data_IF_926655780612
#
_entry.id   IF_926655780612
#
_cell.length_a   1.000
_cell.length_b   1.000
_cell.length_c   1.000
_cell.angle_alpha   90.00
_cell.angle_beta   90.00
_cell.angle_gamma   90.00
#
_symmetry.space_group_name_H-M   'P 1'
#
loop_
_entity.id
_entity.type
_entity.pdbx_description
1 polymer ?
#
# COMPACT_ATOMS: atom_id res chain seq x y z
N UNK A 1 -12.51 -1.70 12.65
CA UNK A 1 -11.84 -2.48 11.95
C UNK A 1 -12.12 -1.33 11.28
N UNK A 2 -10.81 -0.67 10.16
CA UNK A 2 -11.04 0.61 9.58
C UNK A 2 -11.69 0.54 8.27
N UNK A 3 -12.74 1.18 7.82
CA UNK A 3 -12.98 1.22 6.81
C UNK A 3 -12.40 2.49 5.65
N UNK A 4 -12.47 1.85 4.32
CA UNK A 4 -12.03 1.90 3.21
C UNK A 4 -13.83 2.98 2.20
N UNK A 5 -12.79 4.19 2.88
CA UNK A 5 -14.58 5.18 2.20
C UNK A 5 -14.06 5.54 0.48
N UNK A 6 -13.10 5.32 0.06
CA UNK A 6 -12.25 6.07 -1.16
C UNK A 6 -11.55 4.92 -1.70
N UNK A 7 -12.26 5.00 -3.26
CA UNK A 7 -10.95 4.86 -3.82
C UNK A 7 -10.74 5.11 -5.33
N UNK A 8 -9.80 5.23 -5.86
CA UNK A 8 -9.39 6.13 -7.35
C UNK A 8 -8.34 5.46 -7.93
N UNK A 9 -8.70 5.09 -8.74
CA UNK A 9 -8.19 3.96 -10.35
C UNK A 9 -7.38 5.09 -10.98
N UNK A 10 -6.25 5.32 -11.74
CA UNK A 10 -5.44 5.95 -12.35
C UNK A 10 -5.32 4.83 -13.70
N UNK A 11 -5.15 6.10 -14.98
CA UNK A 11 -3.94 5.36 -15.86
C UNK A 11 -5.12 4.12 -16.23
N UNK A 12 -6.60 3.72 -16.54
CA UNK A 12 -6.50 2.40 -16.63
C UNK A 12 -6.23 1.09 -15.79
N UNK A 13 -5.93 1.77 -14.62
CA UNK A 13 -5.51 0.37 -13.44
C UNK A 13 -6.57 -0.48 -13.50
N UNK A 14 -7.57 -0.75 -13.34
CA UNK A 14 -8.22 -1.65 -13.26
C UNK A 14 -8.36 -2.79 -14.60
N UNK A 15 -8.06 -2.38 -15.39
CA UNK A 15 -7.74 -2.58 -16.51
C UNK A 15 -6.69 -3.91 -16.73
N UNK A 16 -5.82 -3.52 -15.99
CA UNK A 16 -4.26 -3.44 -16.16
C UNK A 16 -4.50 -4.40 -15.11
N UNK A 17 -4.93 -4.12 -14.06
CA UNK A 17 -4.84 -5.43 -12.70
C UNK A 17 -6.01 -6.84 -13.77
N UNK A 18 -6.67 -6.85 -14.12
CA UNK A 18 -7.40 -8.04 -14.67
C UNK A 18 -6.92 -8.47 -15.49
N UNK A 19 -6.15 -7.59 -16.45
CA UNK A 19 -5.29 -8.50 -17.74
C UNK A 19 -3.51 -8.95 -17.22
N UNK A 20 -3.36 -8.73 -15.85
CA UNK A 20 -2.40 -9.31 -14.81
C UNK A 20 -2.66 -10.05 -14.13
N UNK A 21 -3.90 -10.14 -13.95
CA UNK A 21 -4.09 -11.72 -12.99
C UNK A 21 -3.93 -11.10 -11.89
N UNK A 22 -3.88 -9.70 -11.41
CA UNK A 22 -3.44 -9.28 -9.80
C UNK A 22 -4.13 -8.82 -9.03
N UNK A 23 -5.56 -9.26 -9.60
CA UNK A 23 -6.85 -9.28 -8.34
C UNK A 23 -6.75 -10.20 -7.02
N UNK A 24 -6.32 -11.07 -7.30
CA UNK A 24 -5.71 -11.59 -5.38
C UNK A 24 -5.17 -11.00 -4.51
N UNK A 25 -3.94 -10.05 -5.24
CA UNK A 25 -2.99 -9.01 -4.62
C UNK A 25 -3.69 -8.18 -4.09
N UNK A 26 -4.86 -7.51 -5.05
CA UNK A 26 -5.37 -6.34 -4.01
C UNK A 26 -6.78 -6.79 -3.64
N UNK A 27 -7.05 -7.92 -3.49
CA UNK A 27 -8.15 -8.43 -2.10
C UNK A 27 -6.86 -8.34 -1.00
N UNK A 28 -5.87 -8.83 -1.36
CA UNK A 28 -5.03 -8.99 0.37
C UNK A 28 -5.04 -8.01 0.77
N UNK A 29 -4.33 -6.55 -0.06
CA UNK A 29 -4.48 -4.99 -0.11
C UNK A 29 -5.91 -4.97 0.68
N UNK A 30 -7.15 -4.67 0.34
CA UNK A 30 -7.62 -4.90 0.83
C UNK A 30 -8.01 -5.13 2.54
N UNK A 31 -7.82 -6.33 2.61
CA UNK A 31 -7.76 -7.35 3.47
C UNK A 31 -6.50 -6.83 4.94
N UNK A 32 -5.47 -6.65 4.71
CA UNK A 32 -4.43 -5.53 5.09
C UNK A 32 -5.29 -4.34 5.94
N UNK A 33 -5.90 -3.49 5.17
CA UNK A 33 -5.91 -2.53 5.35
C UNK A 33 -7.16 -1.96 6.60
N UNK A 34 -8.01 -3.55 6.27
CA UNK A 34 -9.35 -3.97 7.36
C UNK A 34 -8.91 -4.71 8.41
N UNK A 35 -7.88 -5.10 8.36
CA UNK A 35 -7.67 -6.14 9.34
C UNK A 35 -7.51 -6.47 10.36
N UNK A 36 -6.94 -5.08 10.92
CA UNK A 36 -6.80 -4.65 12.69
C UNK A 36 -7.43 -3.66 12.84
N UNK A 37 -7.78 -3.87 14.26
CA UNK A 37 -9.01 -3.07 14.78
C UNK A 37 -8.12 -1.85 15.34
N UNK A 38 -9.05 -0.42 14.37
CA UNK A 38 -8.34 0.86 14.96
C UNK A 38 -9.28 1.51 16.04
N UNK A 39 -8.93 1.66 17.43
CA UNK A 39 -9.29 2.40 18.27
C UNK A 39 -9.02 3.69 18.24
N UNK A 40 -9.49 4.72 18.91
CA UNK A 40 -9.43 6.02 18.74
C UNK A 40 -9.21 7.03 20.23
N UNK A 41 -8.65 7.41 20.36
CA UNK A 41 -8.66 8.19 21.48
C UNK A 41 -9.54 9.31 21.87
N UNK A 42 -10.80 10.01 21.70
CA UNK A 42 -11.58 11.43 21.69
C UNK A 42 -10.68 12.27 22.34
N UNK A 43 -9.94 12.48 22.28
CA UNK A 43 -8.70 13.23 22.92
C UNK A 43 -8.26 13.68 22.21
N UNK A 44 -8.48 15.02 21.81
CA UNK A 44 -7.44 16.23 21.06
C UNK A 44 -6.20 15.90 21.26
N UNK A 45 -5.32 15.51 20.00
CA UNK A 45 -3.75 15.20 19.45
C UNK A 45 -3.30 14.09 20.84
N UNK A 46 -4.35 13.13 21.20
CA UNK A 46 -3.99 11.76 21.80
C UNK A 46 -3.32 10.92 20.79
N UNK A 47 -3.70 10.98 19.44
CA UNK A 47 -3.54 9.86 18.70
C UNK A 47 -2.63 10.04 17.67
N UNK A 48 -1.40 9.35 17.57
CA UNK A 48 -0.24 9.72 16.60
C UNK A 48 -0.23 8.33 15.52
N UNK A 49 0.05 9.04 14.34
CA UNK A 49 -0.21 8.20 13.13
C UNK A 49 0.93 6.91 13.17
N UNK A 50 2.20 7.09 14.39
CA UNK A 50 2.90 6.35 13.89
C UNK A 50 2.42 4.77 14.50
N UNK A 51 1.45 4.70 15.08
CA UNK A 51 0.33 3.34 15.57
C UNK A 51 -0.25 2.91 14.35
N UNK A 52 -0.72 3.68 13.47
CA UNK A 52 -1.46 3.76 12.36
C UNK A 52 -0.69 2.64 11.29
N UNK A 53 0.44 3.55 11.08
CA UNK A 53 1.68 3.00 10.54
C UNK A 53 2.45 1.35 10.91
N UNK A 54 2.74 1.39 11.91
CA UNK A 54 3.00 0.05 12.63
C UNK A 54 1.88 -1.02 12.39
N UNK A 55 0.20 -0.89 12.54
CA UNK A 55 -0.74 -1.68 12.65
C UNK A 55 -0.57 -2.72 11.16
N UNK A 56 -0.60 -1.51 10.22
CA UNK A 56 -0.39 -1.89 8.71
C UNK A 56 0.61 -2.79 8.34
N UNK A 57 2.23 -2.14 8.45
CA UNK A 57 2.89 -2.70 8.35
C UNK A 57 2.74 -4.29 8.98
N UNK A 58 2.49 -4.49 9.90
CA UNK A 58 2.36 -5.69 10.82
C UNK A 58 0.94 -6.11 10.22
N UNK A 59 0.34 -6.17 9.36
CA UNK A 59 -0.54 -7.10 9.21
C UNK A 59 -0.75 -7.88 7.27
N UNK A 60 0.84 -6.25 6.64
CA UNK A 60 1.27 -6.77 5.39
C UNK A 60 2.23 -7.91 6.02
N UNK A 61 3.08 -7.64 6.96
CA UNK A 61 3.86 -8.99 7.49
C UNK A 61 3.58 -9.99 7.64
N UNK A 62 1.65 -10.62 7.94
CA UNK A 62 1.30 -11.52 8.38
C UNK A 62 0.85 -12.27 6.90
N UNK A 63 0.79 -11.90 5.53
CA UNK A 63 1.10 -12.31 4.48
C UNK A 63 1.84 -12.86 3.87
N UNK A 64 2.11 -13.96 3.27
CA UNK A 64 3.28 -14.81 2.93
C UNK A 64 3.50 -13.97 1.50
N UNK A 65 4.85 -13.47 0.71
CA UNK A 65 4.97 -13.15 -0.43
C UNK A 65 5.06 -11.51 -0.19
N UNK A 66 5.55 -11.15 0.06
CA UNK A 66 5.09 -9.92 0.83
C UNK A 66 6.37 -9.25 1.54
N UNK A 67 7.19 -7.90 0.31
CA UNK A 67 8.55 -7.85 1.03
C UNK A 67 8.55 -6.56 1.08
N UNK A 68 9.12 -6.09 2.46
CA UNK A 68 9.01 -4.41 2.60
C UNK A 68 10.39 -4.43 2.62
N UNK A 69 10.69 -2.90 1.16
CA UNK A 69 11.52 -2.11 1.41
C UNK A 69 11.56 -1.19 2.11
N UNK A 70 13.11 -1.53 2.89
CA UNK A 70 13.23 0.15 4.30
C UNK A 70 14.02 1.50 3.46
N UNK A 71 14.50 1.04 2.47
CA UNK A 71 15.06 2.26 2.43
C UNK A 71 14.68 2.41 0.51
N UNK A 72 14.64 3.77 0.15
CA UNK A 72 14.77 4.23 -1.31
C UNK A 72 13.93 3.49 -1.98
N UNK A 73 12.83 2.94 -1.89
CA UNK A 73 12.22 2.25 -2.27
C UNK A 73 10.28 2.01 -2.25
N UNK A 74 9.51 1.69 -2.88
CA UNK A 74 8.06 1.45 -2.69
C UNK A 74 8.38 0.23 -1.28
N UNK A 75 7.10 0.72 -0.24
CA UNK A 75 7.24 0.12 1.08
C UNK A 75 7.13 -1.38 1.19
N UNK A 76 6.23 -1.87 0.36
CA UNK A 76 5.53 -3.24 0.13
C UNK A 76 5.61 -3.52 -1.22
N UNK A 77 6.10 -4.83 -1.41
CA UNK A 77 6.21 -5.41 -3.11
C UNK A 77 5.35 -6.55 -2.77
N UNK A 78 5.09 -7.06 -4.12
CA UNK A 78 4.29 -8.56 -3.80
C UNK A 78 4.37 -9.12 -5.60
N UNK A 79 4.93 -10.15 -5.68
CA UNK A 79 5.00 -10.81 -7.23
C UNK A 79 4.22 -11.77 -7.31
N UNK A 80 2.98 -11.94 -8.31
CA UNK A 80 2.42 -13.04 -8.46
C UNK A 80 3.00 -14.28 -9.12
N UNK A 81 2.42 -15.32 -9.72
CA UNK A 81 3.23 -16.90 -9.99
C UNK A 81 3.23 -16.40 -11.22
N UNK A 82 2.64 -15.85 -12.36
CA UNK A 82 3.34 -14.95 -13.72
C UNK A 82 4.61 -13.93 -13.65
N UNK A 83 5.51 -13.66 -12.05
CA UNK A 83 6.39 -12.64 -12.46
C UNK A 83 6.26 -11.29 -12.18
N UNK A 84 4.32 -10.84 -12.24
CA UNK A 84 4.26 -9.57 -12.43
C UNK A 84 4.18 -9.45 -10.47
N UNK A 85 4.89 -7.74 -10.73
CA UNK A 85 4.82 -7.20 -8.79
C UNK A 85 3.41 -6.06 -9.16
N UNK A 86 2.85 -6.08 -7.42
CA UNK A 86 2.57 -4.90 -7.38
C UNK A 86 3.15 -4.18 -5.75
N UNK A 87 3.40 -2.50 -6.47
CA UNK A 87 3.99 -1.41 -5.02
C UNK A 87 2.68 -1.76 -4.41
N UNK A 88 3.10 -1.42 -2.55
CA UNK A 88 2.52 -0.59 -1.90
C UNK A 88 3.01 0.51 -1.09
N UNK A 89 2.34 1.63 -1.35
CA UNK A 89 3.11 3.20 -0.49
C UNK A 89 2.42 3.30 0.65
N UNK A 90 2.18 3.17 1.72
CA UNK A 90 1.52 3.61 3.03
C UNK A 90 1.58 5.27 3.82
N UNK A 91 1.04 5.90 3.44
CA UNK A 91 1.36 7.26 3.54
C UNK A 91 0.33 7.24 4.90
N UNK A 92 0.60 7.84 6.25
CA UNK A 92 0.22 8.09 7.31
C UNK A 92 -0.04 9.94 7.97
N UNK A 93 0.80 10.09 7.29
CA UNK A 93 0.79 11.67 7.72
C UNK A 93 0.18 12.54 6.28
N UNK A 94 -0.36 13.18 7.10
CA UNK A 94 -0.46 14.90 5.67
C UNK A 94 0.51 15.70 5.58
N UNK A 95 1.62 15.19 5.45
CA UNK A 95 2.64 16.16 5.24
C UNK A 95 3.01 15.91 3.38
N UNK A 96 2.66 17.28 2.89
CA UNK A 96 2.58 17.32 1.38
C UNK A 96 3.91 16.93 0.83
N UNK A 97 5.22 17.00 1.32
CA UNK A 97 6.48 16.95 0.90
C UNK A 97 7.00 15.70 1.22
N UNK A 98 6.39 14.95 2.25
CA UNK A 98 6.77 13.47 2.08
C UNK A 98 5.94 12.29 1.18
N UNK A 99 4.41 13.08 0.92
CA UNK A 99 3.65 12.37 -0.57
C UNK A 99 4.24 12.85 -1.72
N UNK A 100 4.91 13.66 -1.95
CA UNK A 100 5.24 14.09 -3.73
C UNK A 100 6.49 13.36 -3.64
N UNK A 101 7.68 13.09 -2.76
CA UNK A 101 8.66 12.19 -2.81
C UNK A 101 8.38 10.55 -2.95
N UNK A 102 7.00 9.95 -1.99
CA UNK A 102 6.75 8.65 -2.10
C UNK A 102 5.81 8.62 -3.07
N UNK A 103 5.48 9.41 -4.19
CA UNK A 103 4.81 9.11 -5.43
C UNK A 103 5.63 9.56 -7.13
N UNK A 104 6.96 10.03 -6.20
CA UNK A 104 8.41 10.07 -7.76
C UNK A 104 8.84 8.81 -7.14
N UNK A 105 9.22 8.00 -6.23
CA UNK A 105 9.56 6.64 -5.90
C UNK A 105 8.49 5.61 -6.40
N UNK A 106 7.78 5.66 -6.54
CA UNK A 106 6.24 5.03 -7.19
C UNK A 106 5.89 5.00 -8.90
N UNK A 107 6.40 6.26 -8.98
CA UNK A 107 6.86 6.47 -10.72
C UNK A 107 7.78 5.87 -11.15
N UNK A 108 9.20 6.29 -10.83
CA UNK A 108 9.93 5.79 -10.95
C UNK A 108 10.02 4.15 -11.11
N UNK A 109 9.76 3.11 -9.82
CA UNK A 109 9.11 1.96 -10.22
C UNK A 109 8.64 1.01 -11.27
N UNK A 110 7.49 2.47 -11.49
CA UNK A 110 6.43 1.70 -12.73
C UNK A 110 7.15 1.99 -14.21
N UNK A 111 7.95 2.87 -14.09
CA UNK A 111 8.46 3.26 -15.50
C UNK A 111 9.82 2.35 -15.50
N UNK A 112 10.58 2.13 -14.61
CA UNK A 112 11.90 1.11 -14.73
C UNK A 112 10.83 -0.58 -14.87
N UNK A 113 9.69 -0.36 -14.81
CA UNK A 113 9.28 -1.80 -14.93
C UNK A 113 9.64 -2.86 -13.37
N UNK A 114 9.84 -2.84 -12.53
CA UNK A 114 10.47 -3.18 -11.56
C UNK A 114 8.89 -4.09 -10.41
N UNK A 115 7.70 -2.57 -10.32
CA UNK A 115 6.46 -2.94 -10.59
C UNK A 115 5.51 -2.77 -11.37
N UNK A 116 4.23 -3.37 -12.09
CA UNK A 116 3.90 -3.34 -12.87
C UNK A 116 2.54 -2.18 -12.81
N UNK A 117 1.84 -2.82 -11.31
CA UNK A 117 1.00 -1.58 -10.52
C UNK A 117 1.44 -1.06 -9.25
N UNK A 118 0.71 0.10 -9.15
CA UNK A 118 1.01 0.44 -7.86
C UNK A 118 -0.48 1.27 -7.51
#
# INVERSE_FOLDING_TARGET
MPQITQRLSFNGFDQKVIRLKLEPIMAEIEATLSGFPLLIEETRHANGTQGIRQAIDHEFSRHSGWKNIAVGGVDWTKTNADGRAVGVEVQVSGRSDLLAVDVMHLSEQLTDGSVECA
#
